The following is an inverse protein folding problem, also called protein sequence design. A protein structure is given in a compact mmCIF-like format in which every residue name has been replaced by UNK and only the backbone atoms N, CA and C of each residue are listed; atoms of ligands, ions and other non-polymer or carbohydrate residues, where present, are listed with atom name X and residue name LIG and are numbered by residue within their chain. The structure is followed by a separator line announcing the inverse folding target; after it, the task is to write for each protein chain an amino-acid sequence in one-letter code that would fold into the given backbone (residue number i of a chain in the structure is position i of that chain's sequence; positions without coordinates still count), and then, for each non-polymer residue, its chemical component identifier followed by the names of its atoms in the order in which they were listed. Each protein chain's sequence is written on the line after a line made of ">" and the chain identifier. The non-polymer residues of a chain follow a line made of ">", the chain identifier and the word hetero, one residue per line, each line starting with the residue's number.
data_IF_356884272931
#
_entry.id   IF_356884272931
#
_cell.length_a   1.000
_cell.length_b   1.000
_cell.length_c   1.000
_cell.angle_alpha   90.00
_cell.angle_beta   90.00
_cell.angle_gamma   90.00
#
_symmetry.space_group_name_H-M   'P 1'
#
loop_
_entity.id
_entity.type
_entity.pdbx_description
1 polymer ?
#
# COMPACT_ATOMS: atom_id res chain seq x y z
N UNK A 1 -20.10 43.91 44.59
CA UNK A 1 -19.31 43.91 46.67
C UNK A 1 -19.35 42.88 47.22
N UNK A 2 -18.46 42.48 48.14
CA UNK A 2 -18.44 41.67 48.69
C UNK A 2 -18.88 40.06 48.72
N UNK A 3 -17.55 39.16 48.95
CA UNK A 3 -17.57 38.21 49.03
C UNK A 3 -17.99 37.27 50.46
N UNK A 4 -18.53 35.95 50.54
CA UNK A 4 -17.98 34.98 51.30
C UNK A 4 -18.10 33.37 51.60
N UNK A 5 -16.90 33.05 51.76
CA UNK A 5 -16.47 31.58 51.60
C UNK A 5 -17.80 31.03 52.34
N UNK A 6 -18.16 29.37 52.44
CA UNK A 6 -17.51 28.63 53.25
C UNK A 6 -17.33 27.36 52.99
N UNK A 7 -16.31 26.60 53.39
CA UNK A 7 -15.90 25.04 53.29
C UNK A 7 -16.80 24.28 54.45
N UNK A 8 -16.95 22.93 54.04
CA UNK A 8 -16.96 21.83 54.79
C UNK A 8 -17.44 20.29 54.66
N UNK A 9 -16.59 19.68 54.86
CA UNK A 9 -17.07 18.00 54.15
C UNK A 9 -18.44 17.56 55.32
N UNK A 10 -18.48 16.47 54.21
CA UNK A 10 -19.17 14.96 55.30
C UNK A 10 -19.26 13.85 54.14
N UNK A 11 -18.73 12.78 54.55
CA UNK A 11 -18.81 11.46 53.67
C UNK A 11 -19.78 10.60 54.30
N UNK A 12 -19.70 9.80 53.92
CA UNK A 12 -20.68 8.40 54.62
C UNK A 12 -22.51 8.42 54.17
N UNK A 13 -23.35 7.09 53.88
CA UNK A 13 -23.03 6.24 53.55
C UNK A 13 -24.08 5.37 52.48
N UNK A 14 -24.03 4.55 52.14
CA UNK A 14 -24.95 3.71 51.24
C UNK A 14 -24.49 2.33 51.01
N UNK A 15 -24.95 2.04 52.19
CA UNK A 15 -24.58 0.25 52.08
C UNK A 15 -26.08 -0.29 51.63
N UNK A 16 -25.82 -1.31 50.54
CA UNK A 16 -26.71 -2.05 49.41
C UNK A 16 -26.31 -3.51 49.09
N UNK A 17 -26.62 -4.49 50.10
CA UNK A 17 -26.70 -5.68 50.63
C UNK A 17 -26.20 -6.67 49.29
N UNK A 18 -25.74 -7.58 49.34
CA UNK A 18 -25.18 -8.97 49.40
C UNK A 18 -26.51 -9.28 48.21
N UNK A 19 -26.20 -10.09 46.63
CA UNK A 19 -27.02 -11.60 46.20
C UNK A 19 -25.92 -11.07 44.88
N UNK A 20 -25.33 -12.89 44.77
CA UNK A 20 -25.63 -13.63 43.73
C UNK A 20 -23.97 -13.65 42.90
N UNK A 21 -22.72 -14.51 43.03
CA UNK A 21 -22.09 -14.37 42.51
C UNK A 21 -22.61 -15.26 41.00
N UNK A 22 -22.38 -14.74 40.27
CA UNK A 22 -21.95 -14.51 38.39
C UNK A 22 -20.39 -15.41 38.18
N UNK A 23 -19.78 -16.87 38.44
CA UNK A 23 -18.57 -17.12 37.39
C UNK A 23 -18.31 -16.43 36.17
N UNK A 24 -17.74 -15.13 36.12
CA UNK A 24 -17.43 -14.82 34.93
C UNK A 24 -15.76 -15.04 34.18
N UNK A 25 -15.77 -16.07 33.39
CA UNK A 25 -14.54 -16.68 32.60
C UNK A 25 -13.74 -15.50 32.10
N UNK A 26 -12.98 -15.11 32.47
CA UNK A 26 -11.21 -14.25 32.49
C UNK A 26 -10.96 -14.64 30.95
N UNK A 27 -12.01 -14.29 30.16
CA UNK A 27 -10.78 -14.49 28.91
C UNK A 27 -10.05 -13.32 28.55
N UNK A 28 -8.51 -12.90 28.52
CA UNK A 28 -7.86 -12.57 28.32
C UNK A 28 -7.59 -12.29 27.11
N UNK A 29 -8.49 -11.81 26.25
CA UNK A 29 -7.68 -11.46 24.64
C UNK A 29 -6.85 -10.36 24.59
N UNK A 30 -5.70 -10.80 24.55
CA UNK A 30 -4.69 -10.03 23.92
C UNK A 30 -4.81 -9.16 22.75
N UNK A 31 -4.84 -7.79 23.06
CA UNK A 31 -4.83 -6.88 21.66
C UNK A 31 -4.17 -7.49 20.57
N UNK A 32 -5.29 -7.78 19.70
CA UNK A 32 -4.55 -8.29 18.38
C UNK A 32 -4.03 -7.32 18.05
N UNK A 33 -2.67 -6.18 17.66
CA UNK A 33 -2.35 -4.90 17.41
C UNK A 33 -3.08 -5.09 16.11
N UNK A 34 -3.58 -3.81 16.13
CA UNK A 34 -4.19 -2.94 14.96
C UNK A 34 -3.71 -3.17 13.62
N UNK A 35 -3.71 -3.58 12.94
CA UNK A 35 -3.05 -3.46 11.38
C UNK A 35 -3.57 -1.76 11.54
N UNK A 36 -2.55 -1.27 11.20
CA UNK A 36 -2.75 0.03 10.70
C UNK A 36 -3.90 0.58 10.17
N UNK A 37 -4.93 1.31 10.13
CA UNK A 37 -6.25 1.52 9.40
C UNK A 37 -5.69 1.57 8.43
N UNK A 38 -5.81 0.63 7.17
CA UNK A 38 -5.85 1.23 5.84
C UNK A 38 -6.46 2.72 5.96
N UNK A 39 -5.28 3.64 5.64
CA UNK A 39 -5.95 4.61 5.29
C UNK A 39 -6.74 4.84 4.05
N UNK A 40 -8.21 5.11 4.28
CA UNK A 40 -8.97 5.06 3.28
C UNK A 40 -9.25 6.41 2.47
N UNK A 41 -8.07 6.95 2.21
CA UNK A 41 -8.17 8.37 1.31
C UNK A 41 -7.62 8.03 0.07
N UNK A 42 -8.46 7.90 -0.85
CA UNK A 42 -8.49 7.67 -2.17
C UNK A 42 -7.49 8.55 -2.85
N UNK A 43 -7.46 10.01 -2.25
CA UNK A 43 -6.20 10.83 -2.62
C UNK A 43 -4.99 10.84 -2.11
N UNK A 44 -4.59 10.07 -0.87
CA UNK A 44 -3.40 9.93 -0.52
C UNK A 44 -2.81 8.26 -1.34
N UNK A 45 -4.22 7.12 -1.43
CA UNK A 45 -3.89 6.18 -2.26
C UNK A 45 -3.29 6.64 -3.60
N UNK A 46 -3.81 7.72 -4.18
CA UNK A 46 -3.28 8.07 -6.16
C UNK A 46 -1.72 8.41 -5.75
N UNK A 47 -1.55 9.50 -4.99
CA UNK A 47 -0.21 9.92 -4.60
C UNK A 47 0.94 8.79 -4.50
N UNK A 48 0.31 7.29 -3.58
CA UNK A 48 1.73 6.34 -3.43
C UNK A 48 1.34 5.52 -4.85
N UNK A 49 0.58 5.91 -5.57
CA UNK A 49 0.81 4.81 -7.09
C UNK A 49 1.01 5.40 -7.69
N UNK A 50 0.69 6.84 -7.80
CA UNK A 50 1.83 7.64 -8.22
C UNK A 50 3.05 7.83 -8.67
N UNK A 51 3.95 7.89 -6.92
CA UNK A 51 5.13 7.56 -6.90
C UNK A 51 5.78 6.73 -7.48
N UNK A 52 5.11 5.21 -7.26
CA UNK A 52 5.03 4.02 -7.59
C UNK A 52 5.76 3.89 -9.11
N UNK A 53 4.50 4.67 -9.77
CA UNK A 53 4.61 4.55 -11.30
C UNK A 53 5.83 5.77 -11.51
N UNK A 54 5.93 6.39 -11.42
CA UNK A 54 6.87 7.43 -11.86
C UNK A 54 8.02 7.08 -11.02
N UNK A 55 8.76 7.00 -9.81
CA UNK A 55 9.90 6.70 -9.17
C UNK A 55 10.31 5.86 -9.79
N UNK A 56 9.77 4.18 -9.65
CA UNK A 56 9.76 2.94 -9.92
C UNK A 56 10.00 2.50 -11.26
N UNK A 57 8.33 2.39 -11.47
CA UNK A 57 8.14 1.78 -13.13
C UNK A 57 8.60 2.57 -14.26
N UNK A 58 8.59 3.96 -14.47
CA UNK A 58 9.62 4.86 -15.01
C UNK A 58 10.85 5.20 -14.52
N UNK A 59 11.47 5.59 -13.66
CA UNK A 59 12.54 5.72 -13.46
C UNK A 59 13.76 5.08 -12.72
N UNK A 60 13.23 3.69 -12.22
CA UNK A 60 14.10 2.63 -11.94
C UNK A 60 14.60 2.99 -10.68
N UNK A 61 14.22 3.62 -9.68
CA UNK A 61 14.44 3.68 -8.19
C UNK A 61 13.91 2.50 -7.45
N UNK A 62 14.98 1.81 -7.70
CA UNK A 62 14.86 0.44 -6.54
C UNK A 62 14.35 0.63 -4.93
N UNK A 63 15.38 1.96 -4.73
CA UNK A 63 15.53 1.94 -2.92
C UNK A 63 13.81 2.75 -2.70
N UNK A 64 13.47 3.33 -3.60
CA UNK A 64 11.59 3.65 -3.57
C UNK A 64 10.69 2.52 -3.66
N UNK A 65 11.18 1.04 -4.64
CA UNK A 65 10.36 -0.06 -4.91
C UNK A 65 10.66 -0.61 -2.97
N UNK A 66 11.90 -1.01 -2.05
CA UNK A 66 12.11 -0.50 -1.46
C UNK A 66 10.77 -0.53 -0.11
N UNK A 67 10.21 0.51 -0.23
CA UNK A 67 9.93 1.36 0.48
C UNK A 67 8.22 1.16 0.11
N UNK A 68 7.92 1.05 -0.72
CA UNK A 68 6.72 1.01 -1.19
C UNK A 68 5.82 0.07 -1.38
N UNK A 69 6.56 -1.34 -1.67
CA UNK A 69 6.14 -3.00 -1.33
C UNK A 69 6.03 -3.33 -0.56
N UNK A 70 4.96 -3.84 0.38
CA UNK A 70 4.43 -4.33 1.71
C UNK A 70 5.46 -5.76 1.41
N UNK A 71 5.69 -6.32 2.30
CA UNK A 71 6.07 -7.50 3.01
C UNK A 71 5.70 -8.60 2.09
N UNK A 72 4.22 -8.47 2.49
CA UNK A 72 3.09 -9.44 1.92
C UNK A 72 2.29 -9.16 0.94
N UNK A 73 3.11 -8.21 -0.25
CA UNK A 73 2.75 -8.03 -1.87
C UNK A 73 1.91 -9.59 -2.16
N UNK A 74 1.29 -9.11 -2.92
CA UNK A 74 0.61 -10.07 -3.95
C UNK A 74 0.92 -9.65 -5.58
N UNK A 75 0.98 -9.76 -6.22
CA UNK A 75 1.31 -9.74 -7.71
C UNK A 75 -0.22 -10.69 -8.05
N UNK A 76 -1.37 -10.01 -8.87
CA UNK A 76 -2.49 -10.78 -8.94
C UNK A 76 -2.14 -11.04 -10.60
N UNK A 77 -1.27 -10.60 -11.10
CA UNK A 77 -1.42 -10.47 -12.37
C UNK A 77 -0.06 -10.77 -12.88
N UNK A 78 1.03 -11.63 -12.37
CA UNK A 78 1.82 -12.46 -12.61
C UNK A 78 2.33 -12.24 -14.38
N UNK A 79 3.66 -11.78 -14.40
CA UNK A 79 4.38 -11.74 -15.79
C UNK A 79 5.27 -12.84 -15.75
N UNK A 80 4.69 -13.89 -17.26
CA UNK A 80 5.47 -15.25 -17.14
C UNK A 80 6.68 -15.54 -16.87
N UNK A 81 6.01 -16.77 -15.59
CA UNK A 81 6.92 -17.53 -15.12
C UNK A 81 7.37 -16.85 -13.77
N UNK A 82 6.76 -15.90 -13.57
CA UNK A 82 8.03 -14.83 -12.61
C UNK A 82 6.88 -15.20 -11.05
N UNK A 83 7.32 -15.49 -9.90
CA UNK A 83 7.03 -15.81 -8.91
C UNK A 83 5.37 -14.38 -8.65
N UNK A 84 4.64 -14.48 -7.80
CA UNK A 84 3.42 -13.91 -7.59
C UNK A 84 3.63 -12.95 -6.65
N UNK A 85 4.67 -12.43 -5.89
CA UNK A 85 5.49 -11.69 -4.78
C UNK A 85 6.15 -10.54 -5.35
N UNK A 86 6.62 -9.79 -3.92
CA UNK A 86 7.32 -8.85 -4.50
C UNK A 86 8.84 -8.95 -5.09
N UNK A 87 9.13 -10.36 -4.88
CA UNK A 87 10.70 -10.65 -5.39
C UNK A 87 10.27 -10.75 -6.92
N UNK A 88 9.44 -11.53 -8.04
CA UNK A 88 8.79 -11.42 -9.13
C UNK A 88 8.50 -10.15 -9.61
N UNK A 89 7.85 -9.16 -9.10
CA UNK A 89 7.61 -8.01 -9.31
C UNK A 89 9.01 -6.94 -9.69
N UNK A 90 9.85 -6.76 -8.81
CA UNK A 90 11.10 -6.75 -8.95
C UNK A 90 11.57 -7.34 -10.64
N UNK A 91 12.05 -8.31 -10.25
CA UNK A 91 12.50 -9.12 -11.78
C UNK A 91 11.84 -8.86 -12.91
N UNK A 92 10.68 -8.39 -12.61
CA UNK A 92 10.15 -8.17 -14.23
C UNK A 92 10.45 -6.81 -14.46
N UNK A 93 10.87 -5.77 -13.09
CA UNK A 93 11.17 -4.15 -14.01
C UNK A 93 12.47 -4.51 -14.00
N UNK A 94 13.04 -5.19 -13.58
CA UNK A 94 14.78 -5.46 -13.97
C UNK A 94 14.48 -5.88 -15.26
N UNK A 95 14.08 -6.97 -15.79
CA UNK A 95 14.31 -7.26 -17.17
C UNK A 95 13.28 -6.15 -18.41
N UNK A 96 12.78 -5.76 -17.50
CA UNK A 96 11.99 -4.75 -19.06
C UNK A 96 13.37 -3.53 -19.42
N UNK A 97 13.92 -3.08 -18.08
CA UNK A 97 15.18 -2.08 -17.89
C UNK A 97 16.23 -2.91 -18.88
N UNK A 98 16.69 -4.13 -18.81
CA UNK A 98 17.55 -4.37 -19.48
C UNK A 98 17.14 -4.52 -21.10
N UNK A 99 15.87 -5.01 -21.53
CA UNK A 99 15.45 -5.09 -22.56
C UNK A 99 15.34 -3.39 -23.33
N UNK A 100 14.88 -2.78 -22.66
CA UNK A 100 14.21 -1.46 -22.93
C UNK A 100 14.72 -0.30 -22.28
N UNK A 101 15.91 -0.17 -22.60
CA UNK A 101 17.01 0.91 -21.53
C UNK A 101 16.46 2.31 -21.52
N UNK A 102 15.63 2.46 -22.29
CA UNK A 102 14.81 3.59 -22.46
C UNK A 102 13.42 3.74 -22.30
N UNK A 103 12.89 2.51 -21.81
CA UNK A 103 11.95 2.40 -21.05
C UNK A 103 11.49 3.48 -20.05
N UNK A 104 9.93 4.30 -20.26
CA UNK A 104 9.09 5.04 -19.61
C UNK A 104 7.68 4.90 -19.45
N UNK A 105 6.88 5.03 -18.51
CA UNK A 105 5.60 4.94 -18.12
C UNK A 105 4.71 6.27 -17.95
N UNK A 106 4.64 6.43 -18.98
CA UNK A 106 3.56 7.67 -18.95
C UNK A 106 1.87 7.65 -18.97
N UNK A 107 1.64 8.27 -17.46
CA UNK A 107 0.68 7.99 -16.62
C UNK A 107 -0.48 9.12 -17.47
N UNK A 108 -1.58 8.79 -17.77
CA UNK A 108 -2.64 9.72 -18.55
C UNK A 108 -3.57 10.45 -17.38
N UNK A 109 -4.31 9.16 -16.41
CA UNK A 109 -4.76 9.01 -15.72
C UNK A 109 -4.73 8.13 -14.94
N UNK A 110 -5.90 8.59 -13.51
CA UNK A 110 -5.88 7.72 -12.14
C UNK A 110 -7.14 7.68 -11.52
N UNK A 111 -8.17 6.78 -11.09
CA UNK A 111 -9.17 6.38 -10.29
C UNK A 111 -9.31 5.97 -9.57
N UNK A 112 -9.67 6.66 -8.33
CA UNK A 112 -9.45 5.56 -6.66
C UNK A 112 -11.15 5.50 -6.18
N UNK A 113 -11.41 4.02 -5.78
CA UNK A 113 -12.56 4.01 -4.62
C UNK A 113 -12.02 3.55 -3.67
N UNK A 114 -12.34 3.41 -2.26
CA UNK A 114 -12.15 3.31 -1.08
C UNK A 114 -10.28 2.81 -0.91
N UNK A 115 -9.88 1.57 -0.86
CA UNK A 115 -8.35 1.35 -1.04
C UNK A 115 -8.00 1.22 -2.42
N UNK A 116 -8.61 1.27 -3.34
CA UNK A 116 -8.13 0.78 -4.96
C UNK A 116 -7.99 1.72 -5.65
N UNK A 117 -7.03 1.82 -6.74
CA UNK A 117 -6.28 2.77 -7.65
C UNK A 117 -6.42 1.98 -8.87
N UNK A 118 -6.84 2.56 -10.01
CA UNK A 118 -7.09 2.31 -11.30
C UNK A 118 -5.77 3.29 -11.99
N UNK A 119 -5.40 2.76 -12.81
CA UNK A 119 -4.39 3.39 -13.64
C UNK A 119 -4.48 3.37 -14.97
N UNK A 120 -4.86 4.36 -15.47
CA UNK A 120 -4.45 4.49 -17.38
C UNK A 120 -3.21 5.33 -17.71
N UNK A 121 -2.34 3.85 -18.50
CA UNK A 121 -1.03 4.83 -18.28
C UNK A 121 -0.35 4.00 -20.35
N UNK A 122 0.86 4.81 -20.83
CA UNK A 122 1.19 3.87 -21.85
C UNK A 122 3.12 3.75 -21.52
N UNK A 123 2.69 2.19 -21.57
CA UNK A 123 4.48 2.36 -21.68
C UNK A 123 5.52 2.47 -23.14
N UNK A 124 6.32 2.98 -23.07
CA UNK A 124 7.10 2.97 -24.34
C UNK A 124 8.64 2.38 -23.92
N UNK A 125 9.61 2.25 -24.96
CA UNK A 125 11.11 2.33 -25.40
C UNK A 125 11.28 1.21 -26.82
N UNK A 126 12.47 1.34 -26.94
CA UNK A 126 13.09 0.48 -27.69
C UNK A 126 13.95 -0.33 -27.21
N UNK A 127 13.50 -1.54 -28.09
CA UNK A 127 13.74 -2.89 -27.81
C UNK A 127 15.40 -3.45 -28.35
N UNK A 128 16.22 -3.03 -27.29
CA UNK A 128 18.06 -2.95 -27.29
C UNK A 128 18.68 -4.21 -26.69
N UNK A 129 17.80 -5.02 -25.87
CA UNK A 129 18.42 -5.85 -24.59
C UNK A 129 17.53 -7.32 -25.40
N UNK A 130 17.60 -8.63 -25.12
CA UNK A 130 16.69 -9.97 -25.39
C UNK A 130 15.50 -9.71 -24.48
N UNK A 131 14.76 -9.88 -24.94
CA UNK A 131 13.06 -10.77 -24.23
C UNK A 131 12.16 -11.34 -24.85
N UNK A 132 11.91 -12.08 -23.85
CA UNK A 132 11.02 -13.21 -24.38
C UNK A 132 11.44 -14.07 -25.11
N UNK A 133 13.09 -14.27 -25.40
CA UNK A 133 13.38 -15.48 -26.40
C UNK A 133 13.63 -14.45 -27.51
N UNK A 134 13.23 -13.06 -27.97
CA UNK A 134 13.59 -12.52 -29.04
C UNK A 134 14.57 -11.43 -28.49
N UNK A 135 16.00 -11.81 -29.59
CA UNK A 135 16.80 -11.09 -29.92
C UNK A 135 16.77 -9.23 -29.97
N UNK A 136 17.56 -8.19 -29.53
CA UNK A 136 16.84 -6.97 -29.51
C UNK A 136 16.45 -6.66 -30.83
N UNK A 137 15.59 -5.94 -30.94
CA UNK A 137 15.56 -5.78 -32.99
C UNK A 137 15.30 -4.05 -33.29
N UNK A 138 15.78 -3.34 -32.05
CA UNK A 138 15.98 -1.79 -32.61
C UNK A 138 14.71 -1.16 -32.98
N UNK A 139 13.37 -1.56 -32.94
CA UNK A 139 12.13 -0.98 -32.88
C UNK A 139 11.59 -0.42 -31.76
N UNK A 140 10.96 0.51 -31.55
CA UNK A 140 10.33 1.42 -30.63
C UNK A 140 9.15 0.44 -30.37
N UNK A 141 8.55 0.26 -29.52
CA UNK A 141 7.51 -0.29 -28.50
C UNK A 141 6.86 0.59 -27.66
N UNK A 142 5.46 0.62 -28.21
CA UNK A 142 4.13 1.36 -27.63
C UNK A 142 3.41 0.48 -27.07
N UNK A 143 2.55 0.65 -25.85
CA UNK A 143 1.39 0.28 -25.44
C UNK A 143 0.50 0.11 -24.68
N UNK A 144 -0.55 -0.01 -24.35
CA UNK A 144 -1.81 0.92 -23.27
C UNK A 144 -1.87 0.08 -22.02
N UNK A 145 -1.67 0.59 -20.94
CA UNK A 145 -1.76 -0.55 -19.71
C UNK A 145 -3.36 0.11 -19.31
N UNK A 146 -4.03 -0.70 -18.55
CA UNK A 146 -5.18 -0.29 -17.58
C UNK A 146 -4.56 -1.82 -16.60
N UNK A 147 -4.01 -1.11 -15.33
CA UNK A 147 -4.33 -1.35 -13.73
C UNK A 147 -5.05 -1.06 -12.62
#
# INVERSE_FOLDING_TARGET
>A
MTLSTNKAQAIDNVDIGRRTLIAGLIATALPVPAVAAVQDDPGANKTVIRQLLEGVQRDGDFDLFERLFAQNYVDHTPFGGFPPDRNGTRQIYRTFRAAFPDWNAEVHFQIAEGDLVSNYKTYHGRHLGPFMGIAATGRATRFNVMD
#
